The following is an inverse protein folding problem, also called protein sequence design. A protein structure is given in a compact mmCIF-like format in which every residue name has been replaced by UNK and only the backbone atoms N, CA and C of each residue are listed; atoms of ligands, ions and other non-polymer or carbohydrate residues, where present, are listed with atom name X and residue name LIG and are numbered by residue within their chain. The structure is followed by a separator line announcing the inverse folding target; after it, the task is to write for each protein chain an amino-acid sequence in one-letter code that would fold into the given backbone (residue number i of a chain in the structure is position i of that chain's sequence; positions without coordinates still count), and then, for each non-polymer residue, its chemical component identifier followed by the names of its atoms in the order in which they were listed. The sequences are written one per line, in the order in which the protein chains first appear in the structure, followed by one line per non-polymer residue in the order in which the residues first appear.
data_IF_919913610752
#
_entry.id   IF_919913610752
#
_cell.length_a   1.000
_cell.length_b   1.000
_cell.length_c   1.000
_cell.angle_alpha   90.00
_cell.angle_beta   90.00
_cell.angle_gamma   90.00
#
_symmetry.space_group_name_H-M   'P 1'
#
loop_
_entity.id
_entity.type
_entity.pdbx_description
1 polymer ?
#
# COMPACT_ATOMS: atom_id res chain seq x y z
N UNK A 1 27.82 5.04 34.51
CA UNK A 1 28.59 4.91 33.48
C UNK A 1 29.22 5.99 32.67
N UNK A 2 30.79 6.38 32.34
CA UNK A 2 31.01 7.24 31.20
C UNK A 2 30.76 7.28 30.10
N UNK A 3 29.95 8.97 30.15
CA UNK A 3 29.64 9.44 28.86
C UNK A 3 30.06 8.81 27.68
N UNK A 4 30.20 8.40 26.72
CA UNK A 4 31.07 8.44 25.02
C UNK A 4 30.40 9.41 24.20
N UNK A 5 29.87 10.17 24.06
CA UNK A 5 29.45 11.77 23.13
C UNK A 5 28.72 12.74 24.35
N UNK A 6 28.76 13.75 23.71
CA UNK A 6 27.68 14.86 24.42
C UNK A 6 26.72 15.66 22.92
N UNK A 7 25.70 16.04 23.36
CA UNK A 7 25.09 16.82 22.36
C UNK A 7 25.58 17.99 22.70
N UNK A 8 25.77 18.74 21.28
CA UNK A 8 26.25 20.09 21.17
C UNK A 8 25.48 21.13 20.65
N UNK A 9 25.60 22.62 21.00
CA UNK A 9 24.80 23.81 20.34
C UNK A 9 24.42 23.78 18.99
N UNK A 10 24.83 23.05 18.23
CA UNK A 10 24.23 22.98 16.58
C UNK A 10 23.59 22.04 16.37
N UNK A 11 22.41 22.34 15.80
CA UNK A 11 21.34 21.92 15.65
C UNK A 11 20.59 21.68 14.06
N UNK A 12 19.83 20.76 13.76
CA UNK A 12 19.05 20.65 12.66
C UNK A 12 17.94 20.11 12.45
N UNK A 13 16.67 20.38 12.45
CA UNK A 13 15.73 20.36 11.87
C UNK A 13 15.10 19.55 11.02
N UNK A 14 14.74 18.62 10.96
CA UNK A 14 14.01 17.70 9.81
C UNK A 14 12.96 17.05 10.71
N UNK A 15 11.79 17.28 9.42
CA UNK A 15 10.47 17.01 9.86
C UNK A 15 9.73 17.41 10.93
N UNK A 16 9.59 18.55 11.73
CA UNK A 16 9.51 18.84 12.97
C UNK A 16 10.55 18.84 14.20
N UNK A 17 11.60 17.84 13.88
CA UNK A 17 12.15 17.06 14.94
C UNK A 17 13.32 17.79 15.12
N UNK A 18 13.72 18.33 16.26
CA UNK A 18 15.28 19.43 16.57
C UNK A 18 16.34 18.01 17.21
N UNK A 19 17.18 18.26 16.07
CA UNK A 19 18.33 17.19 16.28
C UNK A 19 19.88 17.70 16.26
N UNK A 20 20.44 17.26 17.40
CA UNK A 20 21.35 18.28 18.22
C UNK A 20 22.91 17.31 17.33
N UNK A 21 23.86 18.32 17.18
CA UNK A 21 25.45 17.48 16.74
C UNK A 21 26.01 17.24 18.18
N UNK A 22 26.71 15.15 17.73
CA UNK A 22 27.51 14.78 19.00
C UNK A 22 28.90 14.84 19.10
N UNK A 23 29.31 15.36 19.75
CA UNK A 23 30.84 15.30 19.71
C UNK A 23 31.32 14.10 21.18
N UNK A 24 32.25 13.59 20.42
CA UNK A 24 32.95 12.45 21.33
C UNK A 24 33.87 12.96 22.48
N UNK A 25 33.90 11.98 23.47
CA UNK A 25 33.95 12.63 24.96
C UNK A 25 35.08 11.98 25.41
N UNK A 26 35.85 10.49 24.63
CA UNK A 26 36.76 9.47 24.54
C UNK A 26 37.05 8.85 23.60
N UNK A 27 38.18 8.07 23.32
CA UNK A 27 38.48 8.08 22.31
C UNK A 27 37.97 6.48 22.18
N UNK A 28 37.27 5.98 20.95
CA UNK A 28 36.93 4.31 20.90
C UNK A 28 36.81 3.83 19.11
N UNK A 29 37.28 2.61 19.20
CA UNK A 29 37.46 2.74 17.22
C UNK A 29 38.26 3.68 16.53
N UNK A 30 37.94 4.05 15.79
CA UNK A 30 38.24 4.72 14.76
C UNK A 30 38.13 6.62 15.17
N UNK A 31 37.24 6.86 16.00
CA UNK A 31 36.71 8.01 16.72
C UNK A 31 37.32 8.22 17.92
N UNK A 32 37.84 9.80 17.94
CA UNK A 32 38.71 10.59 18.88
C UNK A 32 38.02 11.35 19.43
N UNK A 33 38.44 11.54 20.92
CA UNK A 33 37.77 12.53 21.86
C UNK A 33 38.09 14.33 21.04
N UNK A 34 37.04 14.87 20.98
CA UNK A 34 37.00 15.59 20.32
C UNK A 34 35.91 15.81 18.96
N UNK A 35 36.12 14.60 18.19
CA UNK A 35 35.33 14.58 17.25
C UNK A 35 33.96 14.65 17.05
N UNK A 36 33.50 15.36 15.84
CA UNK A 36 32.18 15.67 15.88
C UNK A 36 31.66 14.76 15.07
N UNK A 37 30.25 13.98 15.44
CA UNK A 37 29.77 13.04 14.90
C UNK A 37 28.60 13.93 14.10
N UNK A 38 27.24 13.29 13.70
CA UNK A 38 26.10 13.23 12.74
C UNK A 38 24.92 13.84 14.29
N UNK A 39 23.89 13.95 13.77
CA UNK A 39 22.84 14.16 14.48
C UNK A 39 21.37 13.52 14.98
N UNK A 40 21.75 13.49 16.23
CA UNK A 40 20.67 12.81 17.16
C UNK A 40 19.30 13.55 17.93
N UNK A 41 17.97 13.62 18.12
CA UNK A 41 17.65 14.15 18.52
C UNK A 41 17.51 13.58 20.40
N UNK A 42 17.79 13.16 20.59
CA UNK A 42 17.71 12.67 22.00
C UNK A 42 19.07 11.52 22.47
N UNK A 43 19.60 11.52 23.78
CA UNK A 43 21.10 10.77 24.07
C UNK A 43 20.43 9.27 23.65
N UNK A 44 19.32 9.20 24.04
CA UNK A 44 19.00 7.17 23.55
C UNK A 44 18.87 7.00 22.38
N UNK A 45 19.06 7.92 21.18
CA UNK A 45 19.35 7.82 20.21
C UNK A 45 20.58 6.28 19.84
N UNK A 46 21.54 6.87 20.55
CA UNK A 46 22.90 5.92 20.38
C UNK A 46 23.56 6.00 21.68
N UNK A 47 23.57 4.57 21.74
CA UNK A 47 24.36 3.93 22.99
C UNK A 47 25.53 4.40 23.25
N UNK A 48 25.77 4.48 24.58
CA UNK A 48 27.11 4.83 25.45
C UNK A 48 28.37 3.35 25.25
N UNK A 49 27.65 2.00 25.39
CA UNK A 49 28.45 1.07 25.30
C UNK A 49 28.52 1.19 23.58
N UNK A 50 30.14 -0.13 23.90
CA UNK A 50 30.78 -0.19 22.21
C UNK A 50 31.15 0.80 21.56
N UNK A 51 31.29 0.61 20.02
CA UNK A 51 31.71 1.09 19.63
C UNK A 51 30.88 2.10 18.39
N UNK A 52 29.31 1.89 18.67
CA UNK A 52 28.73 2.18 17.55
C UNK A 52 28.36 3.97 17.38
N UNK A 53 28.67 4.44 16.22
CA UNK A 53 28.78 6.19 16.15
C UNK A 53 27.84 6.63 15.25
N UNK A 54 27.41 7.44 15.11
CA UNK A 54 26.35 8.41 14.15
C UNK A 54 27.37 9.41 13.44
N UNK A 55 27.96 9.92 12.26
CA UNK A 55 28.78 10.39 11.90
C UNK A 55 28.55 11.43 10.45
N UNK A 56 29.57 12.36 10.23
CA UNK A 56 28.76 13.45 9.18
C UNK A 56 27.60 13.54 9.30
N UNK A 57 26.89 14.01 8.45
CA UNK A 57 25.41 14.43 7.91
C UNK A 57 24.51 13.46 8.29
N UNK A 58 24.78 11.95 8.79
CA UNK A 58 23.82 11.03 9.42
C UNK A 58 22.67 11.52 10.41
N UNK A 59 21.21 11.06 10.46
CA UNK A 59 20.63 11.37 11.56
C UNK A 59 19.52 10.40 11.81
N UNK A 60 19.61 10.21 13.76
CA UNK A 60 19.07 9.08 14.42
C UNK A 60 18.03 9.95 15.24
N UNK A 61 16.84 9.80 15.08
CA UNK A 61 15.56 10.20 15.06
C UNK A 61 14.31 9.27 15.87
N UNK A 62 13.97 9.97 16.82
CA UNK A 62 12.48 9.74 17.21
C UNK A 62 12.54 8.36 18.01
N UNK A 63 12.21 7.19 18.18
CA UNK A 63 12.53 6.02 18.87
C UNK A 63 14.01 5.16 18.83
N UNK A 64 14.71 5.73 17.30
CA UNK A 64 15.38 4.58 16.94
C UNK A 64 16.61 4.91 17.75
N UNK A 65 17.10 3.60 17.44
CA UNK A 65 18.59 3.19 17.99
C UNK A 65 19.81 2.71 17.46
N UNK A 66 21.22 3.21 17.76
CA UNK A 66 22.03 2.25 17.30
C UNK A 66 22.91 2.30 18.45
N UNK A 67 23.13 1.18 17.89
CA UNK A 67 24.01 0.43 19.44
C UNK A 67 25.34 -0.63 18.99
N UNK A 68 26.00 -1.14 20.23
CA UNK A 68 27.17 -2.09 19.93
C UNK A 68 28.04 -1.39 18.76
N UNK A 69 28.72 -2.29 17.53
CA UNK A 69 29.47 -1.80 17.19
C UNK A 69 29.01 -0.92 15.80
N UNK A 70 27.80 -0.74 16.01
CA UNK A 70 27.11 -0.18 14.47
C UNK A 70 27.18 0.88 14.02
N UNK A 71 27.34 1.41 12.91
CA UNK A 71 27.53 3.02 12.38
C UNK A 71 26.83 3.08 11.38
N UNK A 72 26.24 4.69 11.52
CA UNK A 72 25.54 5.41 10.39
C UNK A 72 25.90 6.61 10.06
N UNK A 73 26.22 6.61 9.09
CA UNK A 73 27.14 7.96 8.37
C UNK A 73 27.08 8.16 7.09
N UNK A 74 27.26 9.66 6.66
CA UNK A 74 26.92 10.38 5.52
C UNK A 74 25.87 10.95 5.67
N UNK A 75 24.61 10.61 4.73
CA UNK A 75 23.44 11.01 4.59
C UNK A 75 22.45 10.41 4.89
N UNK A 76 22.84 9.34 5.75
CA UNK A 76 21.85 8.26 5.93
C UNK A 76 20.92 8.68 6.94
N UNK A 77 19.69 7.66 7.33
CA UNK A 77 18.81 8.31 8.08
C UNK A 77 18.00 6.91 9.20
N UNK A 78 18.03 6.93 9.92
CA UNK A 78 17.60 5.71 10.69
C UNK A 78 16.43 6.88 12.25
N UNK A 79 15.32 6.12 11.99
CA UNK A 79 13.96 7.04 12.43
C UNK A 79 12.98 5.84 12.83
N UNK A 80 11.67 6.60 13.61
CA UNK A 80 10.65 5.97 14.59
C UNK A 80 11.53 5.17 15.67
N UNK A 81 10.54 3.96 14.81
CA UNK A 81 11.25 2.83 16.16
C UNK A 81 12.60 1.66 15.62
N UNK A 82 13.46 2.18 14.35
CA UNK A 82 13.72 1.33 13.56
C UNK A 82 15.49 1.14 14.71
N UNK A 83 16.01 -0.05 14.81
CA UNK A 83 17.36 -0.37 15.31
C UNK A 83 18.21 -0.87 14.65
N UNK A 84 19.26 -0.47 15.19
CA UNK A 84 20.65 -0.92 13.77
C UNK A 84 21.67 -0.92 14.94
N UNK A 85 22.03 -2.30 14.78
CA UNK A 85 23.00 -3.40 16.26
C UNK A 85 24.10 -4.42 15.54
N UNK A 86 24.81 -4.21 16.65
CA UNK A 86 26.21 -5.51 16.02
C UNK A 86 27.23 -4.98 15.38
N UNK A 87 27.64 -5.00 14.00
CA UNK A 87 28.55 -4.25 13.43
C UNK A 87 27.90 -4.00 12.25
N UNK A 88 26.43 -3.74 11.81
CA UNK A 88 25.80 -3.48 10.89
C UNK A 88 26.22 -1.84 10.49
N UNK A 89 26.03 -1.75 9.45
CA UNK A 89 26.58 -0.17 8.93
C UNK A 89 25.02 0.15 7.80
N UNK A 90 25.10 1.45 8.16
CA UNK A 90 24.02 2.18 7.13
C UNK A 90 24.40 3.80 6.82
N UNK A 91 24.88 3.81 5.28
CA UNK A 91 25.35 5.18 4.67
C UNK A 91 24.72 5.21 3.25
N UNK A 92 25.49 6.18 3.25
CA UNK A 92 25.30 7.51 1.71
C UNK A 92 23.47 7.71 2.14
N UNK A 93 22.81 7.63 1.48
CA UNK A 93 20.90 8.83 1.73
C UNK A 93 20.47 7.45 2.28
N UNK A 94 20.63 6.06 2.41
CA UNK A 94 20.03 4.79 3.20
C UNK A 94 19.58 5.48 3.93
N UNK A 95 17.90 4.66 4.27
CA UNK A 95 16.50 5.14 5.45
C UNK A 95 16.05 3.81 5.84
N UNK A 96 16.32 3.97 6.85
CA UNK A 96 16.08 3.15 7.66
C UNK A 96 14.97 2.86 8.71
N UNK A 97 13.49 2.69 8.88
CA UNK A 97 12.35 3.74 9.36
C UNK A 97 11.49 2.46 10.21
N UNK A 98 10.09 2.81 10.57
CA UNK A 98 9.32 2.23 11.37
C UNK A 98 9.97 1.08 12.48
N UNK A 99 9.78 0.01 12.53
CA UNK A 99 10.21 -1.11 13.22
C UNK A 99 11.11 -1.92 12.74
N UNK A 100 12.12 -1.18 11.58
CA UNK A 100 12.97 -2.03 10.84
C UNK A 100 14.14 -2.18 11.63
N UNK A 101 14.86 -3.42 11.36
CA UNK A 101 16.08 -4.17 11.79
C UNK A 101 17.05 -4.09 11.10
N UNK A 102 18.34 -3.74 11.61
CA UNK A 102 19.51 -4.29 10.59
C UNK A 102 20.28 -4.95 11.60
N UNK A 103 21.24 -5.76 11.34
CA UNK A 103 21.98 -6.22 12.73
C UNK A 103 22.84 -7.39 11.95
N UNK A 104 23.92 -8.14 12.87
CA UNK A 104 25.13 -8.54 12.57
C UNK A 104 25.86 -7.87 11.63
N UNK A 105 26.82 -8.58 10.43
CA UNK A 105 27.33 -7.37 9.48
C UNK A 105 26.56 -7.21 8.32
N UNK A 106 25.53 -6.60 8.75
CA UNK A 106 24.58 -6.49 7.44
C UNK A 106 25.18 -4.67 6.88
N UNK A 107 25.15 -4.70 5.90
CA UNK A 107 24.84 -3.14 4.80
C UNK A 107 23.98 -2.43 4.24
N UNK A 108 23.19 -1.39 4.50
CA UNK A 108 22.64 -0.90 3.89
C UNK A 108 22.60 0.54 3.70
N UNK A 109 22.97 0.85 2.29
CA UNK A 109 23.26 2.16 1.52
C UNK A 109 23.22 2.50 0.35
N UNK A 110 23.38 3.55 -0.76
CA UNK A 110 22.94 3.92 -1.76
C UNK A 110 22.06 4.81 -1.26
N UNK A 111 21.16 4.61 -1.51
CA UNK A 111 19.36 4.81 -1.83
C UNK A 111 17.90 4.13 -1.45
N UNK A 112 18.58 3.05 -0.92
CA UNK A 112 17.87 2.00 -0.27
C UNK A 112 17.07 2.64 0.53
N UNK A 113 15.66 1.42 0.60
CA UNK A 113 14.98 1.67 1.65
C UNK A 113 14.55 0.32 2.51
N UNK A 114 14.63 0.42 4.28
CA UNK A 114 14.04 -0.51 4.65
C UNK A 114 13.33 0.20 5.58
N UNK A 115 11.82 -0.89 6.28
CA UNK A 115 10.85 -0.26 7.05
C UNK A 115 9.60 -1.06 7.28
N UNK A 116 9.41 -0.81 7.75
CA UNK A 116 8.43 -1.47 8.77
C UNK A 116 8.70 -2.15 9.55
N UNK A 117 8.45 -3.85 9.55
CA UNK A 117 8.97 -5.07 10.14
C UNK A 117 10.18 -5.34 9.31
N UNK A 118 10.57 -5.32 8.85
CA UNK A 118 11.81 -5.73 7.81
C UNK A 118 13.36 -6.02 8.07
N UNK A 119 13.62 -7.25 8.19
CA UNK A 119 14.87 -7.54 8.87
C UNK A 119 16.06 -7.49 7.71
N UNK A 120 16.82 -6.75 8.19
CA UNK A 120 18.43 -7.16 7.49
C UNK A 120 19.52 -7.88 8.28
N UNK A 121 20.53 -8.68 7.78
CA UNK A 121 21.36 -9.37 8.20
C UNK A 121 22.07 -10.40 8.37
N UNK A 122 23.40 -10.48 9.31
CA UNK A 122 24.23 -11.73 8.64
C UNK A 122 24.85 -10.69 7.61
N UNK A 123 25.81 -11.27 7.14
CA UNK A 123 26.35 -10.72 6.00
C UNK A 123 25.59 -9.83 4.62
N UNK A 124 24.52 -9.51 5.00
CA UNK A 124 23.62 -9.36 3.33
C UNK A 124 23.78 -7.64 3.54
N UNK A 125 23.62 -7.66 2.12
CA UNK A 125 23.86 -6.02 1.78
C UNK A 125 22.54 -5.28 0.34
N UNK A 126 22.36 -4.19 1.01
CA UNK A 126 21.06 -4.00 0.43
C UNK A 126 21.11 -2.15 0.14
N UNK A 127 21.43 -1.92 -1.48
CA UNK A 127 21.84 -0.71 -1.75
C UNK A 127 21.27 -0.34 -3.25
N UNK A 128 21.44 0.94 -3.44
CA UNK A 128 20.90 1.63 -4.58
C UNK A 128 19.61 2.10 -4.40
N UNK A 129 18.68 1.69 -4.88
CA UNK A 129 17.20 2.37 -4.89
C UNK A 129 16.51 0.94 -4.16
N UNK A 130 16.83 -0.45 -4.08
CA UNK A 130 16.23 -1.14 -3.06
C UNK A 130 15.45 -0.69 -2.24
N UNK A 131 14.43 -1.65 -1.71
CA UNK A 131 13.07 -1.40 -1.25
C UNK A 131 12.80 -2.91 -0.15
N UNK A 132 13.01 -2.94 1.02
CA UNK A 132 12.73 -3.99 1.89
C UNK A 132 11.80 -3.58 2.57
N UNK A 133 10.62 -4.41 3.14
CA UNK A 133 9.56 -3.76 3.57
C UNK A 133 8.64 -4.89 4.17
N UNK A 134 7.57 -4.86 4.75
CA UNK A 134 6.40 -5.32 5.53
C UNK A 134 7.62 -6.29 6.20
N UNK A 135 7.41 -7.47 6.74
CA UNK A 135 7.89 -8.80 7.08
C UNK A 135 9.35 -9.20 6.58
N UNK A 136 9.38 -8.76 5.27
CA UNK A 136 10.51 -9.41 4.34
C UNK A 136 11.93 -9.68 5.37
N UNK A 137 12.69 -10.24 5.21
CA UNK A 137 13.89 -11.11 5.50
C UNK A 137 15.29 -11.22 4.39
N UNK A 138 16.03 -10.56 4.50
CA UNK A 138 17.36 -10.32 3.87
C UNK A 138 18.25 -10.40 4.88
N UNK A 139 19.10 -12.00 4.53
CA UNK A 139 20.68 -12.24 5.12
C UNK A 139 21.39 -13.38 4.50
N UNK A 140 22.08 -13.80 4.99
CA UNK A 140 22.93 -14.92 4.62
C UNK A 140 23.82 -13.59 3.94
N UNK A 141 24.68 -14.44 2.86
CA UNK A 141 25.62 -13.39 1.60
C UNK A 141 24.71 -12.45 0.72
N UNK A 142 23.22 -12.40 1.03
CA UNK A 142 22.41 -11.74 -0.25
C UNK A 142 22.91 -10.28 -0.46
N UNK A 143 22.85 -10.33 -1.77
CA UNK A 143 23.37 -8.75 -2.42
C UNK A 143 21.94 -7.82 -3.01
N UNK A 144 21.20 -7.49 -2.86
CA UNK A 144 20.04 -6.38 -3.46
C UNK A 144 20.62 -5.29 -3.90
N UNK A 145 20.32 -4.97 -4.67
CA UNK A 145 20.64 -3.55 -5.31
C UNK A 145 19.81 -3.36 -6.49
N UNK A 146 19.77 -2.23 -7.37
CA UNK A 146 19.14 -1.26 -8.31
C UNK A 146 17.13 -1.26 -7.83
N UNK A 147 16.30 -1.62 -8.26
CA UNK A 147 14.95 -0.95 -7.88
C UNK A 147 14.33 -2.23 -7.55
N UNK A 148 15.12 -3.02 -6.84
CA UNK A 148 14.51 -4.41 -6.73
C UNK A 148 13.56 -4.38 -5.07
N UNK A 149 12.62 -4.80 -4.97
CA UNK A 149 11.49 -4.65 -4.22
C UNK A 149 11.16 -6.20 -3.17
N UNK A 150 11.54 -6.00 -2.01
CA UNK A 150 11.28 -7.45 -1.14
C UNK A 150 10.14 -6.73 -0.09
N UNK A 151 9.26 -7.81 -0.02
CA UNK A 151 8.14 -7.19 0.44
C UNK A 151 7.06 -8.00 1.20
N UNK A 152 6.21 -8.58 1.92
CA UNK A 152 5.53 -9.19 2.29
C UNK A 152 6.04 -9.91 3.35
N UNK A 153 6.27 -11.52 3.58
CA UNK A 153 6.94 -12.61 4.45
C UNK A 153 8.17 -12.80 3.19
N UNK A 154 8.16 -12.47 2.59
CA UNK A 154 9.23 -12.71 1.45
C UNK A 154 10.83 -13.00 2.05
N UNK A 155 11.21 -14.01 2.36
CA UNK A 155 12.75 -14.21 3.03
C UNK A 155 14.15 -14.67 2.01
N UNK A 156 14.84 -13.81 1.92
CA UNK A 156 16.08 -14.04 0.83
C UNK A 156 17.44 -14.36 1.74
N UNK A 157 18.02 -15.38 0.91
CA UNK A 157 19.16 -16.21 1.69
C UNK A 157 20.11 -16.23 0.58
N UNK A 158 20.47 -16.01 -0.08
CA UNK A 158 22.04 -16.23 -1.22
C UNK A 158 22.95 -16.54 -0.74
N UNK A 159 23.84 -17.50 -1.26
CA UNK A 159 25.32 -17.91 -0.92
C UNK A 159 25.62 -17.05 -2.40
N UNK A 160 25.37 -16.29 -3.22
CA UNK A 160 25.97 -16.01 -4.77
C UNK A 160 25.65 -14.58 -4.84
N UNK A 161 26.62 -13.90 -5.19
CA UNK A 161 26.31 -12.98 -5.76
C UNK A 161 25.49 -12.60 -6.91
N UNK A 162 24.80 -12.10 -6.88
CA UNK A 162 23.96 -11.22 -7.80
C UNK A 162 24.73 -10.12 -8.93
N UNK A 163 25.68 -10.01 -9.86
CA UNK A 163 26.07 -9.23 -10.16
C UNK A 163 25.20 -9.09 -11.79
N UNK A 164 25.68 -7.65 -11.88
CA UNK A 164 25.39 -7.07 -13.09
C UNK A 164 24.65 -7.75 -14.19
N UNK A 165 23.45 -6.98 -14.39
CA UNK A 165 22.74 -6.94 -15.64
C UNK A 165 21.61 -8.26 -15.61
N UNK A 166 21.21 -8.80 -14.32
CA UNK A 166 19.99 -9.16 -13.62
C UNK A 166 19.39 -8.15 -13.03
N UNK A 167 18.27 -6.98 -13.50
CA UNK A 167 17.18 -7.32 -12.64
C UNK A 167 17.23 -8.50 -12.00
N UNK A 168 17.57 -8.71 -10.62
CA UNK A 168 16.94 -10.04 -9.92
C UNK A 168 15.42 -9.85 -9.69
N UNK A 169 14.68 -10.24 -10.83
CA UNK A 169 13.71 -11.02 -10.56
C UNK A 169 14.07 -12.25 -10.03
N UNK A 170 14.83 -11.86 -8.47
CA UNK A 170 14.18 -13.78 -7.96
C UNK A 170 13.40 -14.37 -8.69
N UNK A 171 13.34 -15.33 -9.26
CA UNK A 171 12.58 -16.35 -10.17
C UNK A 171 11.10 -15.83 -8.99
N UNK A 172 10.04 -14.27 -9.17
CA UNK A 172 8.97 -14.86 -8.60
C UNK A 172 8.45 -16.13 -9.20
N UNK A 173 8.13 -16.89 -7.97
CA UNK A 173 7.56 -18.13 -8.18
C UNK A 173 6.76 -17.60 -9.32
N UNK A 174 6.66 -17.67 -10.39
CA UNK A 174 5.64 -17.00 -11.53
C UNK A 174 4.41 -18.21 -11.29
N UNK A 175 3.44 -16.84 -10.69
CA UNK A 175 2.12 -17.71 -9.80
C UNK A 175 1.58 -18.21 -11.73
N UNK A 176 1.33 -17.54 -12.82
CA UNK A 176 1.52 -17.75 -13.89
C UNK A 176 2.09 -17.48 -14.98
N UNK A 177 1.78 -17.77 -15.78
CA UNK A 177 2.63 -17.26 -17.59
C UNK A 177 0.93 -17.28 -18.33
N UNK A 178 1.37 -16.59 -19.49
CA UNK A 178 1.09 -16.27 -20.50
C UNK A 178 0.87 -17.71 -21.46
N UNK A 179 -0.31 -18.04 -22.05
CA UNK A 179 -0.63 -18.79 -22.78
C UNK A 179 -0.76 -18.55 -24.23
N UNK A 180 -0.79 -19.26 -25.24
CA UNK A 180 -0.94 -18.62 -26.53
C UNK A 180 -2.32 -18.22 -27.11
N UNK A 181 -3.11 -18.71 -26.22
CA UNK A 181 -4.32 -17.83 -26.33
C UNK A 181 -4.93 -16.05 -26.20
N UNK A 182 -4.70 -15.91 -27.12
CA UNK A 182 -4.92 -14.49 -27.10
C UNK A 182 -6.64 -13.87 -27.91
N UNK A 183 -7.47 -12.82 -27.10
CA UNK A 183 -8.22 -11.69 -27.25
C UNK A 183 -7.61 -10.51 -27.53
N UNK A 184 -8.27 -9.35 -28.78
CA UNK A 184 -8.24 -8.44 -28.41
C UNK A 184 -9.66 -7.63 -28.18
N UNK A 185 -9.76 -6.60 -27.13
CA UNK A 185 -10.22 -6.18 -26.85
C UNK A 185 -10.42 -4.40 -26.59
N UNK A 186 -10.72 -4.03 -27.23
CA UNK A 186 -10.62 -2.56 -27.64
C UNK A 186 -9.53 -1.62 -28.17
N UNK A 187 -8.71 -2.63 -28.84
CA UNK A 187 -7.98 -2.51 -29.66
C UNK A 187 -6.69 -3.20 -29.04
N UNK A 188 -6.40 -3.42 -27.48
CA UNK A 188 -5.74 -4.37 -26.48
C UNK A 188 -5.48 -5.65 -26.92
N UNK A 189 -4.29 -6.36 -27.30
CA UNK A 189 -4.11 -8.01 -26.78
C UNK A 189 -3.85 -8.49 -25.84
N UNK A 190 -5.04 -9.30 -25.39
CA UNK A 190 -4.61 -9.62 -23.96
C UNK A 190 -5.08 -11.18 -24.16
N UNK A 191 -4.03 -11.75 -23.58
CA UNK A 191 -3.21 -13.44 -23.58
C UNK A 191 -4.18 -14.19 -21.91
N UNK A 192 -4.44 -14.99 -22.51
CA UNK A 192 -5.25 -16.10 -21.40
C UNK A 192 -4.01 -16.20 -20.70
N UNK A 193 -3.98 -16.20 -18.94
CA UNK A 193 -3.31 -17.18 -17.89
C UNK A 193 -3.35 -18.29 -17.73
N UNK A 194 -2.28 -18.87 -17.10
CA UNK A 194 -2.10 -20.68 -16.92
C UNK A 194 -1.61 -20.68 -15.61
N UNK A 195 -2.27 -21.20 -14.27
CA UNK A 195 -1.40 -21.01 -12.87
C UNK A 195 -0.29 -22.36 -13.62
N UNK A 196 1.36 -21.69 -12.71
CA UNK A 196 2.51 -22.85 -12.44
C UNK A 196 2.35 -23.10 -11.34
N UNK A 197 1.52 -22.90 -10.58
CA UNK A 197 1.55 -23.74 -8.77
C UNK A 197 0.27 -23.28 -8.67
N UNK A 198 -0.03 -24.42 -7.49
CA UNK A 198 -1.28 -24.46 -6.44
C UNK A 198 -1.42 -23.07 -5.40
N UNK A 199 -2.55 -22.40 -5.46
CA UNK A 199 -2.53 -21.45 -4.51
C UNK A 199 -4.11 -21.03 -4.32
N UNK A 200 -5.13 -20.89 -3.00
CA UNK A 200 -5.96 -20.71 -2.33
C UNK A 200 -7.01 -21.87 -3.27
N UNK A 201 -8.13 -21.54 -4.23
CA UNK A 201 -8.72 -22.43 -4.61
C UNK A 201 -8.34 -23.02 -6.32
N UNK A 202 -7.24 -22.26 -6.43
CA UNK A 202 -6.53 -22.01 -7.89
C UNK A 202 -5.57 -23.25 -7.83
N UNK A 203 -5.53 -24.26 -9.23
CA UNK A 203 -4.61 -25.39 -9.20
C UNK A 203 -3.54 -25.10 -10.79
N UNK A 204 -2.38 -25.94 -10.02
CA UNK A 204 -1.16 -26.19 -10.79
C UNK A 204 -1.75 -26.39 -12.71
N UNK A 205 -1.82 -25.74 -13.79
CA UNK A 205 -2.56 -26.02 -14.92
C UNK A 205 -3.71 -25.22 -15.39
N UNK A 206 -4.35 -24.88 -13.99
CA UNK A 206 -6.04 -24.07 -14.20
C UNK A 206 -5.95 -23.11 -15.10
N UNK A 207 -6.53 -23.30 -16.11
CA UNK A 207 -6.37 -21.51 -16.88
C UNK A 207 -7.14 -20.57 -16.37
N UNK A 208 -6.80 -19.73 -16.39
CA UNK A 208 -7.56 -18.29 -15.75
C UNK A 208 -8.15 -17.47 -17.03
N UNK A 209 -8.40 -15.75 -16.69
CA UNK A 209 -8.80 -15.25 -17.72
C UNK A 209 -7.65 -14.84 -19.05
N UNK A 210 -7.70 -13.58 -18.70
CA UNK A 210 -7.06 -12.71 -19.84
C UNK A 210 -6.57 -11.23 -19.40
N UNK A 211 -5.23 -11.20 -19.52
CA UNK A 211 -4.35 -10.23 -18.93
C UNK A 211 -3.70 -9.17 -20.32
N UNK A 212 -3.39 -7.92 -20.13
CA UNK A 212 -2.30 -7.85 -21.47
C UNK A 212 -0.90 -7.54 -20.71
N UNK A 213 -0.62 -7.31 -19.71
CA UNK A 213 0.89 -7.23 -19.30
C UNK A 213 1.09 -8.39 -18.02
N UNK A 214 2.26 -8.70 -17.38
CA UNK A 214 2.43 -9.08 -16.25
C UNK A 214 1.71 -8.55 -15.02
N UNK A 215 2.17 -6.78 -15.34
CA UNK A 215 1.85 -5.72 -14.33
C UNK A 215 0.12 -5.74 -13.91
N UNK A 216 -0.88 -6.42 -14.77
CA UNK A 216 -2.23 -6.37 -14.49
C UNK A 216 -2.60 -7.08 -12.63
N UNK A 217 -1.59 -8.03 -12.90
CA UNK A 217 -1.62 -9.09 -12.04
C UNK A 217 -0.74 -9.53 -11.18
N UNK A 218 -0.75 -9.22 -9.71
CA UNK A 218 0.25 -9.44 -8.77
C UNK A 218 0.35 -11.08 -8.91
N UNK A 219 1.78 -11.28 -8.74
CA UNK A 219 2.23 -12.62 -8.49
C UNK A 219 2.52 -13.36 -7.43
N UNK A 220 2.23 -12.07 -6.31
CA UNK A 220 1.81 -12.22 -4.68
C UNK A 220 0.73 -12.50 -4.52
N UNK A 221 -0.05 -13.08 -3.57
CA UNK A 221 -0.89 -13.44 -3.01
C UNK A 221 -1.98 -14.34 -3.69
N UNK A 222 -2.86 -14.33 -3.39
CA UNK A 222 -4.16 -14.93 -3.89
C UNK A 222 -5.13 -14.75 -5.20
N UNK A 223 -4.22 -13.71 -5.06
CA UNK A 223 -5.32 -13.18 -6.51
C UNK A 223 -5.32 -13.96 -7.89
N UNK A 224 -6.30 -13.54 -8.49
CA UNK A 224 -6.78 -14.13 -9.28
C UNK A 224 -7.98 -13.52 -10.67
N UNK A 225 -7.77 -13.76 -11.51
CA UNK A 225 -8.51 -13.77 -12.86
C UNK A 225 -9.07 -14.71 -13.17
N UNK A 226 -10.39 -15.26 -13.45
CA UNK A 226 -11.09 -16.21 -13.95
C UNK A 226 -11.83 -16.30 -15.04
N UNK A 227 -12.04 -17.41 -15.42
CA UNK A 227 -12.97 -17.27 -16.60
C UNK A 227 -13.08 -16.59 -17.86
N UNK A 228 -14.05 -15.50 -18.04
CA UNK A 228 -13.54 -14.60 -19.35
C UNK A 228 -12.90 -13.07 -18.88
N UNK A 229 -12.98 -13.16 -17.84
CA UNK A 229 -12.62 -11.78 -17.14
C UNK A 229 -11.67 -11.36 -18.08
N UNK A 230 -11.31 -9.81 -18.03
CA UNK A 230 -10.04 -9.16 -18.79
C UNK A 230 -9.38 -8.10 -17.49
N UNK A 231 -8.20 -7.84 -17.10
CA UNK A 231 -7.79 -6.68 -17.10
C UNK A 231 -6.47 -6.11 -17.52
N UNK A 232 -6.69 -5.29 -18.03
CA UNK A 232 -5.93 -3.88 -19.09
C UNK A 232 -5.39 -2.93 -19.38
N UNK A 233 -5.06 -2.22 -19.81
CA UNK A 233 -4.13 -1.18 -19.36
C UNK A 233 -3.45 -0.84 -17.87
N UNK A 234 -3.09 -0.01 -17.44
CA UNK A 234 -2.50 -0.02 -16.46
C UNK A 234 -3.17 -0.28 -15.38
N UNK A 235 -3.96 -1.43 -15.17
CA UNK A 235 -5.42 -1.41 -14.07
C UNK A 235 -4.59 -2.51 -13.67
N UNK A 236 -5.16 -2.84 -11.94
CA UNK A 236 -4.14 -3.83 -11.09
C UNK A 236 -4.94 -4.73 -10.27
N UNK A 237 -4.37 -6.00 -10.39
CA UNK A 237 -5.04 -6.69 -9.35
C UNK A 237 -4.00 -7.53 -8.13
N UNK A 238 -4.58 -7.29 -7.10
CA UNK A 238 -3.54 -7.65 -6.04
C UNK A 238 -3.85 -8.56 -4.73
N UNK A 239 -3.51 -8.63 -4.01
CA UNK A 239 -3.29 -9.18 -2.47
C UNK A 239 -4.50 -10.76 -3.01
N UNK A 240 -5.32 -10.77 -2.46
CA UNK A 240 -6.53 -11.97 -2.39
C UNK A 240 -7.69 -11.45 -2.92
N UNK A 241 -7.93 -10.42 -4.17
CA UNK A 241 -8.85 -9.95 -5.21
C UNK A 241 -9.40 -11.30 -6.02
N UNK A 242 -10.26 -11.30 -6.62
CA UNK A 242 -10.98 -12.33 -7.25
C UNK A 242 -12.14 -11.65 -8.62
N UNK A 243 -11.35 -11.58 -9.50
CA UNK A 243 -12.39 -11.20 -10.78
C UNK A 243 -12.62 -11.78 -11.35
N UNK A 244 -14.25 -12.68 -11.82
CA UNK A 244 -14.66 -13.67 -12.42
C UNK A 244 -15.28 -13.41 -13.84
N UNK A 245 -16.01 -14.09 -14.19
CA UNK A 245 -17.21 -14.38 -15.22
C UNK A 245 -16.66 -13.06 -16.82
N UNK A 246 -17.14 -12.51 -16.66
CA UNK A 246 -16.80 -11.45 -17.91
C UNK A 246 -16.12 -9.93 -17.23
N UNK A 247 -16.03 -9.84 -16.48
CA UNK A 247 -15.77 -8.58 -15.26
C UNK A 247 -14.10 -8.25 -16.31
N UNK A 248 -14.64 -7.24 -16.39
CA UNK A 248 -13.58 -6.19 -17.05
C UNK A 248 -13.15 -4.43 -15.94
N UNK A 249 -11.86 -5.02 -15.57
CA UNK A 249 -10.73 -3.92 -15.10
C UNK A 249 -9.91 -3.40 -15.73
N UNK A 250 -10.08 -2.08 -16.16
CA UNK A 250 -9.26 -1.45 -17.34
C UNK A 250 -8.83 0.01 -16.18
N UNK A 251 -8.21 1.13 -17.24
CA UNK A 251 -7.89 2.47 -17.13
C UNK A 251 -7.28 2.65 -15.59
N UNK A 252 -6.05 2.30 -15.17
CA UNK A 252 -5.73 2.44 -13.83
C UNK A 252 -6.53 2.04 -12.51
N UNK A 253 -7.33 1.14 -12.75
CA UNK A 253 -8.18 0.69 -11.62
C UNK A 253 -7.35 0.13 -11.29
N UNK A 254 -7.82 -0.18 -9.47
CA UNK A 254 -7.15 -0.99 -8.55
C UNK A 254 -7.83 -1.65 -7.92
N UNK A 255 -7.68 -3.03 -7.90
CA UNK A 255 -8.63 -4.29 -7.21
C UNK A 255 -7.78 -4.93 -5.96
N UNK A 256 -7.95 -4.69 -5.12
CA UNK A 256 -7.05 -5.47 -3.93
C UNK A 256 -7.67 -5.62 -2.46
N UNK A 257 -7.32 -6.26 -1.15
CA UNK A 257 -7.85 -7.13 -0.62
C UNK A 257 -8.35 -8.35 -0.84
N UNK A 258 -9.55 -8.64 0.00
CA UNK A 258 -10.46 -10.00 -0.35
C UNK A 258 -11.57 -9.56 -1.41
N UNK A 259 -11.48 -8.29 -2.33
CA UNK A 259 -13.19 -7.64 -3.10
C UNK A 259 -13.09 -8.79 -4.09
N UNK A 260 -14.27 -9.03 -4.31
CA UNK A 260 -14.58 -9.51 -6.01
C UNK A 260 -15.24 -8.90 -6.44
N UNK A 261 -15.24 -9.01 -7.93
CA UNK A 261 -15.79 -8.52 -8.95
C UNK A 261 -16.04 -9.36 -10.09
N UNK A 262 -17.61 -9.52 -10.42
CA UNK A 262 -18.22 -10.73 -11.01
C UNK A 262 -19.03 -10.43 -12.17
N UNK A 263 -19.25 -11.25 -12.93
CA UNK A 263 -20.41 -11.44 -14.35
C UNK A 263 -20.11 -10.20 -15.45
N UNK A 264 -20.71 -8.81 -15.33
CA UNK A 264 -20.53 -8.16 -16.65
C UNK A 264 -19.97 -6.79 -16.13
N UNK A 265 -19.53 -6.76 -14.67
CA UNK A 265 -19.04 -5.55 -13.94
C UNK A 265 -18.00 -4.75 -14.85
N UNK A 266 -18.10 -3.58 -14.55
CA UNK A 266 -16.76 -3.22 -14.98
C UNK A 266 -16.11 -1.71 -13.91
N UNK A 267 -14.76 -2.09 -13.69
CA UNK A 267 -14.30 -1.21 -12.53
C UNK A 267 -13.09 -0.60 -13.83
N UNK A 268 -13.19 0.79 -13.90
CA UNK A 268 -12.16 1.54 -14.51
C UNK A 268 -11.74 3.29 -14.19
N UNK A 269 -10.50 3.39 -14.54
CA UNK A 269 -10.45 4.98 -14.77
C UNK A 269 -10.09 5.06 -13.11
N UNK A 270 -8.57 5.94 -13.13
CA UNK A 270 -7.39 6.09 -11.85
C UNK A 270 -8.03 6.26 -10.58
N UNK A 271 -9.33 6.36 -10.36
CA UNK A 271 -10.00 6.98 -9.05
C UNK A 271 -10.69 5.31 -8.39
N UNK A 272 -10.77 4.67 -9.45
CA UNK A 272 -11.57 2.86 -9.73
C UNK A 272 -10.69 2.63 -8.58
N UNK A 273 -11.28 2.53 -7.10
CA UNK A 273 -10.72 1.48 -6.02
C UNK A 273 -11.97 0.10 -5.94
N UNK A 274 -11.43 -0.81 -5.65
CA UNK A 274 -12.13 -1.97 -4.88
C UNK A 274 -11.17 -2.66 -4.20
N UNK A 275 -11.48 -2.54 -2.77
CA UNK A 275 -10.91 -3.09 -2.00
C UNK A 275 -11.64 -3.80 -0.53
N UNK A 276 -10.66 -4.35 0.42
CA UNK A 276 -11.30 -4.40 1.71
C UNK A 276 -12.55 -5.75 0.96
N UNK A 277 -13.26 -6.33 1.59
CA UNK A 277 -14.20 -7.47 1.27
C UNK A 277 -15.37 -6.94 0.30
N UNK A 278 -14.92 -5.75 -0.70
CA UNK A 278 -16.23 -5.15 -1.57
C UNK A 278 -16.52 -6.30 -2.61
N UNK A 279 -18.12 -6.44 -2.91
CA UNK A 279 -18.03 -7.04 -3.90
C UNK A 279 -19.13 -6.27 -4.95
N UNK A 280 -18.86 -6.79 -6.43
CA UNK A 280 -19.20 -5.83 -7.57
C UNK A 280 -20.21 -7.03 -8.31
N UNK A 281 -21.08 -6.50 -8.62
CA UNK A 281 -21.51 -7.73 -9.33
C UNK A 281 -22.33 -7.30 -10.47
N UNK A 282 -23.29 -8.38 -11.36
CA UNK A 282 -24.03 -8.05 -12.30
C UNK A 282 -23.46 -7.26 -13.61
N UNK A 283 -24.31 -5.81 -13.88
CA UNK A 283 -23.79 -4.93 -14.66
C UNK A 283 -23.39 -3.71 -14.17
N UNK A 284 -23.08 -4.16 -12.91
CA UNK A 284 -22.41 -2.77 -12.31
C UNK A 284 -21.10 -2.04 -12.46
N UNK A 285 -20.96 -0.86 -12.93
CA UNK A 285 -20.01 0.43 -13.26
C UNK A 285 -19.37 0.98 -11.80
N UNK A 286 -18.17 0.72 -11.88
CA UNK A 286 -17.88 1.64 -10.79
C UNK A 286 -16.14 2.05 -11.61
N UNK A 287 -16.59 3.61 -11.08
CA UNK A 287 -15.47 4.80 -11.25
C UNK A 287 -14.73 5.57 -10.08
N UNK A 288 -16.03 5.26 -9.26
CA UNK A 288 -15.02 5.97 -7.68
C UNK A 288 -14.39 4.40 -6.85
N UNK A 289 -14.65 4.74 -5.09
CA UNK A 289 -14.28 3.70 -4.44
C UNK A 289 -15.45 2.91 -4.17
N UNK A 290 -15.01 1.63 -3.81
CA UNK A 290 -15.93 0.86 -2.99
C UNK A 290 -15.38 0.09 -1.92
N UNK A 291 -15.31 0.02 -0.53
CA UNK A 291 -14.62 -0.58 0.12
C UNK A 291 -15.01 -1.26 1.56
N UNK A 292 -14.59 -1.81 2.55
CA UNK A 292 -14.81 -2.61 3.63
C UNK A 292 -15.70 -4.16 2.95
N UNK A 293 -17.22 -4.06 3.28
CA UNK A 293 -18.12 -4.86 3.18
C UNK A 293 -19.22 -4.62 1.70
N UNK A 294 -18.79 -3.17 0.97
CA UNK A 294 -20.19 -2.70 0.65
C UNK A 294 -20.49 -3.94 -0.60
N UNK A 295 -21.07 -3.38 -0.91
CA UNK A 295 -21.60 -4.20 -2.20
C UNK A 295 -22.90 -2.99 -2.98
N UNK A 296 -22.52 -3.36 -4.23
CA UNK A 296 -22.46 -2.85 -5.54
C UNK A 296 -23.34 -3.71 -6.72
N UNK A 297 -24.07 -3.47 -7.26
CA UNK A 297 -25.13 -4.66 -8.18
C UNK A 297 -25.86 -4.04 -9.02
N UNK A 298 -26.28 -4.96 -10.04
CA UNK A 298 -27.32 -4.88 -11.01
C UNK A 298 -26.55 -4.16 -12.00
N UNK A 299 -27.03 -2.82 -12.32
CA UNK A 299 -26.69 -1.66 -13.21
C UNK A 299 -26.30 -0.50 -12.62
N UNK A 300 -26.03 -0.44 -11.14
CA UNK A 300 -25.53 0.27 -10.29
C UNK A 300 -24.59 1.05 -11.13
N UNK A 301 -24.37 2.24 -10.83
CA UNK A 301 -23.23 3.64 -11.48
C UNK A 301 -22.37 4.03 -10.32
N UNK A 302 -21.40 3.52 -10.42
CA UNK A 302 -20.43 4.65 -9.07
C UNK A 302 -19.64 5.52 -9.69
N UNK A 303 -19.74 6.83 -9.42
CA UNK A 303 -18.99 7.59 -10.58
C UNK A 303 -17.37 8.19 -9.63
N UNK A 304 -17.15 8.96 -10.21
CA UNK A 304 -15.63 9.27 -9.92
C UNK A 304 -15.10 9.52 -8.69
N UNK A 305 -15.88 10.44 -7.79
CA UNK A 305 -15.37 10.83 -6.55
C UNK A 305 -16.25 10.28 -5.47
N UNK A 306 -16.93 9.06 -5.44
CA UNK A 306 -18.12 8.79 -4.92
C UNK A 306 -17.15 7.84 -3.83
N UNK A 307 -17.47 7.50 -2.84
CA UNK A 307 -17.55 6.31 -1.77
C UNK A 307 -18.22 5.81 -1.63
N UNK A 308 -18.10 4.50 -1.49
CA UNK A 308 -19.15 3.62 -0.45
C UNK A 308 -18.69 2.44 0.22
N UNK A 309 -18.99 2.74 1.26
CA UNK A 309 -18.06 1.79 2.10
C UNK A 309 -18.83 1.00 3.54
N UNK A 310 -18.15 0.32 4.09
CA UNK A 310 -18.67 -0.43 5.65
C UNK A 310 -20.03 -1.17 5.12
N UNK A 311 -20.92 -1.18 5.43
CA UNK A 311 -21.71 -2.72 4.63
C UNK A 311 -23.05 -1.91 3.54
N UNK A 312 -22.61 -0.72 3.29
CA UNK A 312 -23.76 0.05 1.94
C UNK A 312 -24.14 -0.87 0.94
N UNK A 313 -25.29 -0.89 0.44
CA UNK A 313 -25.51 -1.51 -0.54
C UNK A 313 -26.31 -0.76 -1.55
N UNK A 314 -25.62 -0.48 -2.66
CA UNK A 314 -26.23 -0.05 -4.06
C UNK A 314 -26.63 -0.89 -5.20
N UNK A 315 -27.88 -0.49 -5.55
CA UNK A 315 -28.39 -2.18 -6.78
C UNK A 315 -29.67 -0.86 -7.47
N UNK A 316 -29.88 -1.78 -8.70
CA UNK A 316 -30.91 -1.84 -9.40
C UNK A 316 -30.29 -0.88 -10.47
N UNK A 317 -30.44 0.46 -10.68
CA UNK A 317 -30.02 1.66 -11.84
C UNK A 317 -29.50 2.82 -11.10
N UNK A 318 -29.50 2.66 -9.61
CA UNK A 318 -28.97 3.43 -8.73
C UNK A 318 -27.63 4.40 -9.67
N UNK A 319 -27.95 5.45 -9.10
CA UNK A 319 -26.68 6.51 -9.83
C UNK A 319 -26.16 7.66 -9.09
N UNK A 320 -24.71 6.96 -8.05
CA UNK A 320 -24.22 7.68 -7.07
C UNK A 320 -22.95 8.23 -7.27
N UNK A 321 -22.48 9.66 -6.95
CA UNK A 321 -21.33 10.37 -6.87
C UNK A 321 -21.21 10.74 -5.65
N UNK A 322 -21.79 10.81 -4.71
CA UNK A 322 -21.71 11.22 -3.18
C UNK A 322 -21.19 9.69 -2.30
N UNK A 323 -21.37 10.14 -1.19
CA UNK A 323 -20.52 9.19 -0.02
C UNK A 323 -22.14 8.44 0.86
N UNK A 324 -22.03 7.21 0.83
CA UNK A 324 -22.63 6.08 0.91
C UNK A 324 -22.09 5.15 2.11
N UNK A 325 -22.50 4.94 3.15
CA UNK A 325 -21.53 4.30 4.36
C UNK A 325 -22.80 3.92 5.38
N UNK A 326 -21.91 2.85 6.38
CA UNK A 326 -23.07 2.60 7.61
C UNK A 326 -23.52 1.00 6.59
N UNK A 327 -24.87 0.94 6.92
CA UNK A 327 -26.09 -0.30 6.92
C UNK A 327 -26.87 0.36 5.55
N UNK A 328 -26.67 1.78 4.94
CA UNK A 328 -27.40 2.68 3.66
C UNK A 328 -27.70 1.44 2.41
N UNK A 329 -29.00 2.10 2.25
CA UNK A 329 -29.67 1.28 0.92
C UNK A 329 -29.71 2.24 -0.09
N UNK A 330 -29.24 2.28 -1.73
CA UNK A 330 -29.46 3.25 -2.51
C UNK A 330 -29.97 2.08 -3.90
N UNK A 331 -31.42 2.20 -3.76
CA UNK A 331 -31.88 1.04 -5.00
C UNK A 331 -32.74 2.30 -5.37
N UNK A 332 -33.56 1.37 -6.84
CA UNK A 332 -34.07 1.58 -7.87
C UNK A 332 -33.28 2.28 -8.93
N UNK A 333 -34.51 4.04 -9.16
CA UNK A 333 -33.53 4.83 -9.87
C UNK A 333 -32.82 6.06 -9.22
N UNK A 334 -32.81 6.03 -8.07
CA UNK A 334 -32.05 6.75 -7.10
C UNK A 334 -30.96 7.59 -7.47
N UNK A 335 -30.56 8.38 -7.31
CA UNK A 335 -29.61 9.22 -8.02
C UNK A 335 -28.57 10.34 -6.33
N UNK A 336 -27.65 9.83 -6.24
CA UNK A 336 -26.83 10.93 -4.92
C UNK A 336 -25.91 11.51 -5.50
N UNK A 337 -25.66 13.05 -5.63
CA UNK A 337 -25.27 13.77 -6.14
C UNK A 337 -24.43 14.50 -5.61
N UNK A 338 -23.14 14.77 -6.15
CA UNK A 338 -22.07 16.25 -5.74
C UNK A 338 -21.63 15.22 -4.01
N UNK A 339 -21.61 16.68 -3.13
CA UNK A 339 -20.94 15.77 -1.68
C UNK A 339 -22.39 15.39 -1.03
N UNK A 340 -23.41 14.61 -1.38
CA UNK A 340 -24.19 13.96 -0.27
C UNK A 340 -23.99 12.71 -0.05
N UNK A 341 -24.32 12.99 1.69
CA UNK A 341 -24.32 11.83 2.27
C UNK A 341 -25.62 10.74 2.65
N UNK A 342 -25.39 9.90 2.53
CA UNK A 342 -26.52 8.65 3.19
C UNK A 342 -25.50 7.25 3.81
N UNK A 343 -25.97 7.46 5.47
CA UNK A 343 -25.43 6.56 6.16
C UNK A 343 -26.74 6.27 7.00
N UNK A 344 -25.69 5.09 8.20
CA UNK A 344 -26.53 4.27 9.43
C UNK A 344 -27.44 3.55 8.57
N UNK A 345 -28.62 3.27 9.08
CA UNK A 345 -29.53 2.37 7.95
C UNK A 345 -30.47 3.40 7.17
N UNK A 346 -30.41 4.30 6.70
CA UNK A 346 -31.38 4.92 5.63
C UNK A 346 -31.40 4.03 4.27
N UNK A 347 -32.80 4.40 3.90
CA UNK A 347 -33.03 3.92 2.35
C UNK A 347 -33.43 5.02 1.40
N UNK A 348 -32.98 5.07 0.47
CA UNK A 348 -33.34 5.78 -0.77
C UNK A 348 -33.23 5.12 -2.24
N UNK A 349 -34.65 5.13 -2.33
CA UNK A 349 -35.10 4.38 -3.61
C UNK A 349 -35.85 5.24 -4.30
N UNK A 350 -36.10 4.44 -5.62
CA UNK A 350 -37.30 4.58 -6.95
C UNK A 350 -37.17 5.86 -7.54
N UNK A 351 -37.57 7.04 -7.42
CA UNK A 351 -36.52 8.07 -8.79
C UNK A 351 -36.00 9.17 -8.15
N UNK A 352 -35.69 8.80 -6.43
CA UNK A 352 -35.47 10.07 -5.35
C UNK A 352 -33.92 11.03 -5.95
N UNK A 353 -34.23 11.85 -6.09
CA UNK A 353 -32.69 12.78 -6.44
C UNK A 353 -32.26 13.41 -5.21
N UNK A 354 -31.02 13.24 -4.76
CA UNK A 354 -30.04 13.82 -3.78
C UNK A 354 -29.40 14.44 -4.21
N UNK A 355 -29.04 15.75 -3.67
CA UNK A 355 -27.78 16.95 -4.10
C UNK A 355 -27.50 17.55 -3.40
N UNK A 356 -26.54 18.20 -3.84
CA UNK A 356 -25.67 19.04 -2.65
C UNK A 356 -25.20 18.50 -1.35
N UNK A 357 -24.77 19.48 -0.32
CA UNK A 357 -24.44 19.01 1.20
C UNK A 357 -25.48 17.94 1.75
N UNK A 358 -26.45 17.43 1.44
CA UNK A 358 -27.54 16.87 2.25
C UNK A 358 -26.79 15.65 2.54
N UNK A 359 -27.84 15.43 4.06
CA UNK A 359 -27.42 13.76 4.82
C UNK A 359 -28.84 13.60 4.92
N UNK A 360 -28.91 11.97 4.79
CA UNK A 360 -29.89 11.23 4.93
C UNK A 360 -28.98 10.28 6.18
N UNK A 361 -29.37 9.73 7.16
CA UNK A 361 -29.28 8.99 8.17
C UNK A 361 -29.83 8.30 9.06
N UNK A 362 -29.58 7.56 10.05
CA UNK A 362 -30.44 7.39 11.06
C UNK A 362 -31.76 6.07 10.31
N UNK A 363 -32.78 5.92 10.90
CA UNK A 363 -33.70 4.98 9.81
C UNK A 363 -34.45 5.53 8.69
N UNK A 364 -34.08 6.72 8.19
CA UNK A 364 -34.77 7.72 7.39
C UNK A 364 -34.97 6.75 5.97
N UNK A 365 -36.33 6.99 5.71
CA UNK A 365 -37.22 5.80 4.31
C UNK A 365 -37.16 7.26 3.54
N UNK A 366 -36.61 6.88 2.41
CA UNK A 366 -37.01 8.21 1.24
C UNK A 366 -37.22 7.59 -0.39
N UNK A 367 -38.20 7.60 -0.20
CA UNK A 367 -38.68 6.81 -1.61
C UNK A 367 -39.88 8.01 -2.35
N UNK A 368 -40.24 7.44 -3.84
CA UNK A 368 -41.06 7.77 -4.69
C UNK A 368 -40.16 9.10 -6.01
N UNK A 369 -40.87 9.65 -6.03
CA UNK A 369 -39.99 10.58 -7.16
C UNK A 369 -39.53 12.22 -6.39
N UNK A 370 -39.16 12.31 -5.31
CA UNK A 370 -38.57 13.66 -4.56
C UNK A 370 -37.58 13.91 -4.87
N UNK A 371 -37.66 15.25 -4.62
CA UNK A 371 -36.10 15.99 -5.41
C UNK A 371 -35.30 16.42 -3.75
N UNK A 372 -34.55 16.01 -3.59
CA UNK A 372 -33.71 16.77 -2.24
C UNK A 372 -32.56 17.48 -2.64
N UNK A 373 -32.86 18.87 -2.21
CA UNK A 373 -31.39 19.36 -2.24
C UNK A 373 -31.74 20.90 -1.21
N UNK A 374 -30.08 21.53 -1.34
CA UNK A 374 -30.29 22.84 -0.24
C UNK A 374 -29.90 23.88 -1.46
N UNK A 375 -31.32 24.65 -1.54
CA UNK A 375 -31.34 25.62 -2.63
C UNK A 375 -30.56 27.18 -1.75
N UNK A 376 -30.05 27.14 -0.71
CA UNK A 376 -29.06 28.50 -0.26
C UNK A 376 -28.00 27.91 0.04
N UNK A 377 -27.06 27.45 0.12
CA UNK A 377 -25.19 26.88 0.51
C UNK A 377 -25.16 26.64 2.17
N UNK A 378 -26.27 27.40 2.85
CA UNK A 378 -26.13 27.63 4.19
C UNK A 378 -26.64 26.95 5.42
N UNK A 379 -27.40 25.74 5.06
CA UNK A 379 -27.62 24.98 5.95
C UNK A 379 -27.73 23.82 5.19
N UNK A 380 -26.66 22.62 5.86
CA UNK A 380 -26.94 20.88 5.94
C UNK A 380 -28.38 20.31 6.57
N UNK A 381 -29.06 20.27 5.13
CA UNK A 381 -30.51 19.83 4.98
C UNK A 381 -30.49 18.33 5.80
N UNK A 382 -30.82 17.82 6.57
CA UNK A 382 -30.82 17.07 7.16
C UNK A 382 -31.97 15.92 7.34
N UNK A 383 -31.54 14.66 7.29
CA UNK A 383 -33.26 14.17 7.63
C UNK A 383 -32.87 12.72 8.11
N UNK A 384 -33.39 12.53 8.84
CA UNK A 384 -33.05 11.32 10.47
C UNK A 384 -33.86 10.14 10.41
N UNK A 385 -35.32 10.55 10.77
CA UNK A 385 -36.66 9.30 10.49
C UNK A 385 -37.47 9.84 9.10
N UNK A 386 -38.28 9.13 9.17
CA UNK A 386 -39.87 9.14 8.74
C UNK A 386 -40.52 9.64 9.92
N UNK A 387 -40.92 10.61 9.20
CA UNK A 387 -42.30 10.97 10.23
C UNK A 387 -43.36 10.58 10.17
#
# INVERSE_FOLDING_TARGET
MQKKFALTNETRVISNHTLYRIKALKDFSDVKAGDLGGFIEKESNLSHDGNCWVANEACVYNNALVSDNATVFNYARVFDNATVCDNAKVFDFASVYDNAKIHDNALVFGYAFVYKHARVFNNAAVCDKAVIRDNAKVYGNAFINWYTRIEDNKTINLASQISDDACVSLPITKKYEFTNETRCVAGHTLHRIRALRDFADVKTGDLGGFIENESNLSHDGNCWVYDNATVFWEAVVSDNAKIHDNACINRNAKVYGNAVVNDDAWVFGANAHVYGNAKINDNAIVRGQVYDNAFVCNKANIVFDAKISDNAKIADNAYVKGFVYGNAKILGSARIDWAAHVYDNAVVSDNVYVCYLVKIFGNAIVDGNQKIYDDLGNNNKTINEAA
#
